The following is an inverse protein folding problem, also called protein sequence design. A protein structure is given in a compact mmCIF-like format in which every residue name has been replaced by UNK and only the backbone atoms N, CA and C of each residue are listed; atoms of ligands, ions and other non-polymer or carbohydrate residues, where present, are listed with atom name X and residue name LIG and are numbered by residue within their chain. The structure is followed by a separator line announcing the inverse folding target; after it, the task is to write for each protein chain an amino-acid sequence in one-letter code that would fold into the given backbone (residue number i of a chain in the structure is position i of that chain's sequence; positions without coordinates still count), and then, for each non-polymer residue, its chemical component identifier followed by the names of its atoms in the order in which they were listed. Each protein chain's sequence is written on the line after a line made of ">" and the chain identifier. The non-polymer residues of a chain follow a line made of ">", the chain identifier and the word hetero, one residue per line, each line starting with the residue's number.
data_IF_020462774919
#
_entry.id   IF_020462774919
#
_cell.length_a   1.000
_cell.length_b   1.000
_cell.length_c   1.000
_cell.angle_alpha   90.00
_cell.angle_beta   90.00
_cell.angle_gamma   90.00
#
_symmetry.space_group_name_H-M   'P 1'
#
loop_
_entity.id
_entity.type
_entity.pdbx_description
1 polymer ?
#
# COMPACT_ATOMS: atom_id res chain seq x y z
N UNK A 1 -30.26 -4.81 -5.57
CA UNK A 1 -29.20 -4.22 -5.78
C UNK A 1 -27.64 -4.48 -5.80
N UNK A 2 -26.91 -4.55 -6.61
CA UNK A 2 -25.54 -4.66 -6.58
C UNK A 2 -24.71 -3.69 -5.85
N UNK A 3 -23.69 -3.81 -4.82
CA UNK A 3 -22.89 -2.57 -4.83
C UNK A 3 -21.89 -2.57 -5.41
N UNK A 4 -22.05 -1.79 -6.42
CA UNK A 4 -21.25 -1.45 -7.58
C UNK A 4 -19.58 -1.09 -6.63
N UNK A 5 -18.52 -1.37 -6.43
CA UNK A 5 -17.66 -0.95 -5.92
C UNK A 5 -16.88 0.22 -6.22
N UNK A 6 -16.35 1.39 -5.78
CA UNK A 6 -16.19 2.48 -6.09
C UNK A 6 -14.88 2.65 -6.56
N UNK A 7 -13.98 3.18 -7.35
CA UNK A 7 -12.60 3.30 -7.50
C UNK A 7 -11.79 3.53 -5.80
N UNK A 8 -10.84 3.39 -5.56
CA UNK A 8 -9.94 3.86 -4.28
C UNK A 8 -8.73 4.71 -4.87
N UNK A 9 -8.43 5.78 -4.23
CA UNK A 9 -7.60 7.02 -4.21
C UNK A 9 -6.61 6.12 -3.05
N UNK A 10 -5.02 6.08 -3.72
CA UNK A 10 -4.13 5.82 -2.44
C UNK A 10 -3.21 7.00 -2.85
N UNK A 11 -3.20 8.32 -1.78
CA UNK A 11 -2.53 9.36 -1.64
C UNK A 11 -1.03 9.59 -0.86
N UNK A 12 0.06 9.07 -1.60
CA UNK A 12 1.56 9.10 -0.41
C UNK A 12 1.82 10.67 -0.53
N UNK A 13 2.02 10.55 1.05
CA UNK A 13 2.80 11.85 1.01
C UNK A 13 3.96 11.94 2.10
N UNK A 14 5.15 12.93 0.71
CA UNK A 14 6.27 13.03 1.23
C UNK A 14 6.92 14.25 2.05
N UNK A 15 8.10 13.91 3.00
CA UNK A 15 9.27 15.10 3.57
C UNK A 15 10.21 14.86 3.23
N UNK A 16 11.02 16.40 3.25
CA UNK A 16 12.41 16.23 3.14
C UNK A 16 13.34 16.38 4.48
N UNK A 17 13.99 15.46 4.58
CA UNK A 17 14.84 15.13 5.73
C UNK A 17 16.24 15.19 5.58
N UNK A 18 17.47 15.88 5.68
CA UNK A 18 18.50 16.24 6.22
C UNK A 18 18.75 16.11 3.80
N UNK A 19 18.10 16.78 3.08
CA UNK A 19 17.84 17.01 1.35
C UNK A 19 17.57 15.99 0.99
N UNK A 20 16.85 14.40 1.69
CA UNK A 20 16.71 13.46 0.91
C UNK A 20 15.18 13.41 1.05
N UNK A 21 13.84 12.70 -0.13
CA UNK A 21 12.95 12.93 0.34
C UNK A 21 12.19 11.44 0.89
N UNK A 22 11.58 11.44 1.67
CA UNK A 22 11.01 10.20 2.22
C UNK A 22 9.61 10.09 2.33
N UNK A 23 9.09 8.95 2.32
CA UNK A 23 7.38 8.76 2.52
C UNK A 23 7.20 9.03 3.93
N UNK A 24 5.92 9.94 4.32
CA UNK A 24 6.17 10.50 5.60
C UNK A 24 4.24 9.81 6.16
N UNK A 25 3.77 9.78 5.06
CA UNK A 25 1.75 9.36 5.36
C UNK A 25 1.44 8.69 4.04
N UNK A 26 0.12 7.95 4.34
CA UNK A 26 -0.67 7.32 3.19
C UNK A 26 -2.16 7.89 3.77
N UNK A 27 -3.04 8.38 2.41
CA UNK A 27 -4.34 8.39 2.82
C UNK A 27 -4.80 7.31 1.85
N UNK A 28 -6.39 6.83 1.78
CA UNK A 28 -7.17 6.12 1.30
C UNK A 28 -8.20 7.25 1.04
N UNK A 29 -8.55 7.60 0.06
CA UNK A 29 -10.00 7.82 -0.60
C UNK A 29 -10.85 6.86 -1.40
N UNK A 30 -12.22 6.81 -0.55
CA UNK A 30 -13.39 6.48 -1.66
C UNK A 30 -13.55 7.69 -2.86
N UNK A 31 -13.33 7.32 -4.05
CA UNK A 31 -14.04 8.09 -4.89
C UNK A 31 -15.23 7.79 -5.25
N UNK A 32 -16.17 7.86 -4.44
CA UNK A 32 -18.08 7.50 -4.71
C UNK A 32 -18.47 8.92 -5.39
N UNK A 33 -18.97 8.85 -6.59
CA UNK A 33 -19.83 9.84 -6.98
C UNK A 33 -18.90 10.98 -8.12
N UNK A 34 -19.48 11.73 -8.81
CA UNK A 34 -18.78 12.66 -9.60
C UNK A 34 -17.99 13.75 -9.19
N UNK A 35 -18.05 13.86 -8.43
CA UNK A 35 -17.17 14.93 -7.45
C UNK A 35 -16.66 14.95 -5.74
N UNK A 36 -16.83 13.85 -5.41
CA UNK A 36 -16.79 13.88 -3.81
C UNK A 36 -15.63 12.40 -3.76
N UNK A 37 -14.84 13.18 -3.01
CA UNK A 37 -13.62 12.52 -2.60
C UNK A 37 -13.43 12.21 -0.70
N UNK A 38 -14.28 11.38 -0.76
CA UNK A 38 -14.29 11.07 0.95
C UNK A 38 -13.08 10.11 1.44
N UNK A 39 -11.98 10.88 2.77
CA UNK A 39 -10.83 10.17 3.18
C UNK A 39 -11.72 8.88 3.88
N UNK A 40 -11.23 7.73 3.82
CA UNK A 40 -11.41 6.69 4.55
C UNK A 40 -10.30 6.52 5.81
N UNK A 41 -9.26 6.61 5.55
CA UNK A 41 -8.21 6.46 6.47
C UNK A 41 -7.00 6.91 5.93
N UNK A 42 -6.11 7.22 7.52
CA UNK A 42 -4.78 7.85 7.16
C UNK A 42 -3.96 7.34 8.21
N UNK A 43 -2.25 7.68 7.58
CA UNK A 43 -1.30 6.63 8.58
C UNK A 43 -0.07 7.83 8.21
N UNK A 44 0.74 8.48 9.17
CA UNK A 44 1.71 9.03 9.42
C UNK A 44 1.53 10.27 9.33
N UNK A 45 2.49 11.48 8.74
CA UNK A 45 2.47 12.74 8.48
C UNK A 45 2.05 13.03 7.08
N UNK A 46 0.75 13.80 7.43
CA UNK A 46 0.57 14.39 5.54
C UNK A 46 0.91 15.78 5.33
N UNK A 47 1.36 15.62 3.88
CA UNK A 47 1.86 16.71 3.53
C UNK A 47 1.02 16.91 2.29
N UNK A 48 0.29 17.52 2.14
CA UNK A 48 -1.11 17.62 0.87
C UNK A 48 -0.01 18.41 -0.04
N UNK A 49 0.56 18.80 -0.09
CA UNK A 49 1.17 19.73 -1.15
C UNK A 49 2.45 18.64 -1.88
N UNK A 50 2.75 17.58 -1.06
CA UNK A 50 3.67 16.83 -1.54
C UNK A 50 3.19 15.22 -2.23
N UNK A 51 1.74 15.69 -1.91
CA UNK A 51 1.08 13.72 -1.77
C UNK A 51 1.52 13.47 -3.52
N UNK A 52 1.74 12.41 -3.94
CA UNK A 52 1.60 11.58 -5.17
C UNK A 52 0.69 10.43 -4.83
N UNK A 53 -0.27 10.16 -6.03
CA UNK A 53 -1.93 9.27 -6.25
C UNK A 53 -1.49 8.49 -6.96
N UNK A 54 -1.81 7.28 -6.81
CA UNK A 54 -2.87 6.24 -7.77
C UNK A 54 -4.22 6.07 -7.36
N UNK A 55 -4.50 5.28 -8.37
CA UNK A 55 -6.08 5.10 -8.22
C UNK A 55 -5.72 3.66 -8.66
N UNK A 56 -6.57 2.90 -7.89
CA UNK A 56 -7.13 1.42 -7.75
C UNK A 56 -8.34 0.98 -8.27
N UNK A 57 -9.08 0.47 -9.33
CA UNK A 57 -9.74 0.89 -9.52
C UNK A 57 -10.46 -1.01 -8.99
N UNK A 58 -12.21 -0.87 -8.97
CA UNK A 58 -12.80 -1.79 -8.37
C UNK A 58 -12.71 -3.30 -8.60
N UNK A 59 -12.17 -3.46 -10.13
CA UNK A 59 -11.84 -4.42 -10.58
C UNK A 59 -10.45 -5.01 -10.52
N UNK A 60 -9.46 -3.88 -9.89
CA UNK A 60 -8.02 -4.57 -9.64
C UNK A 60 -7.89 -4.99 -8.15
N UNK A 61 -7.06 -6.00 -7.97
CA UNK A 61 -6.62 -6.71 -6.95
C UNK A 61 -5.23 -5.66 -6.47
N UNK A 62 -5.36 -5.69 -5.45
CA UNK A 62 -3.77 -5.51 -4.58
C UNK A 62 -3.08 -6.68 -4.48
N UNK A 63 -1.94 -7.22 -5.15
CA UNK A 63 -1.46 -8.34 -4.84
C UNK A 63 0.05 -8.43 -4.52
N UNK A 64 0.38 -6.84 -4.09
CA UNK A 64 1.90 -6.70 -3.10
C UNK A 64 2.21 -5.57 -3.39
N UNK A 65 2.76 -5.12 -2.30
CA UNK A 65 3.12 -3.46 -1.85
C UNK A 65 5.12 -3.63 -2.30
N UNK A 66 5.56 -2.97 -3.58
CA UNK A 66 6.75 -2.88 -3.18
C UNK A 66 7.45 -1.47 -2.23
N UNK A 67 8.18 -1.99 -1.48
CA UNK A 67 9.13 -0.42 -0.86
C UNK A 67 10.37 -0.17 -1.02
N UNK A 68 10.74 0.96 -1.58
CA UNK A 68 12.32 1.13 -1.57
C UNK A 68 12.52 2.10 -0.43
N UNK A 69 13.55 1.47 -0.38
CA UNK A 69 14.17 2.10 1.51
C UNK A 69 15.43 2.80 1.21
N UNK A 70 16.23 3.80 1.98
CA UNK A 70 16.99 3.75 2.36
C UNK A 70 17.83 3.95 3.89
N UNK A 71 18.86 3.84 4.05
CA UNK A 71 18.80 3.31 5.79
C UNK A 71 18.11 4.36 6.93
N UNK A 72 17.60 5.22 6.42
CA UNK A 72 17.10 6.28 7.26
C UNK A 72 15.71 6.05 7.22
N UNK A 73 14.95 5.59 6.08
CA UNK A 73 13.39 5.46 5.60
C UNK A 73 13.01 4.56 4.38
N UNK A 74 11.85 4.66 4.57
CA UNK A 74 11.01 4.62 3.12
C UNK A 74 10.98 5.53 2.18
N UNK A 75 11.68 5.84 1.02
CA UNK A 75 11.73 6.83 0.27
C UNK A 75 10.55 6.43 -1.49
N UNK A 76 10.14 5.78 -1.36
CA UNK A 76 9.33 5.39 -2.35
C UNK A 76 8.30 3.74 -2.10
N UNK A 77 6.87 3.74 -2.32
CA UNK A 77 5.94 3.15 -2.46
C UNK A 77 5.37 2.27 -3.63
N UNK A 78 5.35 0.86 -4.12
CA UNK A 78 5.06 0.70 -5.09
C UNK A 78 3.51 -0.32 -5.11
N UNK A 79 3.00 -0.26 -5.38
CA UNK A 79 1.65 -0.91 -5.87
C UNK A 79 0.95 -1.85 -7.12
N UNK A 80 1.67 -3.40 -6.47
CA UNK A 80 1.36 -4.62 -7.21
C UNK A 80 0.01 -4.52 -7.58
N UNK A 81 -1.03 -4.18 -9.07
CA UNK A 81 -2.24 -4.52 -9.25
C UNK A 81 -2.24 -5.42 -10.07
N UNK A 82 -3.57 -6.15 -9.87
CA UNK A 82 -3.41 -7.31 -11.11
C UNK A 82 -5.41 -6.90 -11.15
N UNK A 83 -5.75 -6.61 -12.73
CA UNK A 83 -7.29 -6.60 -12.94
C UNK A 83 -7.18 -7.91 -13.71
N UNK A 84 -8.30 -8.89 -12.71
CA UNK A 84 -8.94 -9.80 -13.65
C UNK A 84 -7.32 -10.96 -14.14
N UNK A 85 -8.02 -11.37 -15.25
CA UNK A 85 -6.38 -12.17 -15.96
C UNK A 85 -5.32 -11.54 -16.96
N UNK A 86 -5.25 -9.89 -16.28
CA UNK A 86 -4.86 -8.96 -16.65
C UNK A 86 -3.37 -9.39 -16.40
N UNK A 87 -2.21 -8.95 -17.26
CA UNK A 87 -0.87 -8.86 -16.16
C UNK A 87 -0.75 -7.83 -15.22
N UNK A 88 0.20 -7.83 -14.32
CA UNK A 88 0.14 -7.50 -13.26
C UNK A 88 1.08 -5.99 -13.43
N UNK A 89 0.36 -4.84 -13.48
CA UNK A 89 0.62 -3.67 -13.06
C UNK A 89 1.65 -3.14 -12.06
N UNK A 90 2.70 -2.28 -12.18
CA UNK A 90 3.20 -2.20 -10.96
C UNK A 90 2.95 -0.15 -10.65
N UNK A 91 2.07 0.00 -9.91
CA UNK A 91 1.94 1.72 -9.66
C UNK A 91 3.07 2.14 -8.95
N UNK A 92 3.67 3.39 -8.98
CA UNK A 92 4.66 3.75 -8.32
C UNK A 92 4.50 5.10 -7.41
N UNK A 93 4.78 5.44 -6.50
CA UNK A 93 5.01 6.63 -5.38
C UNK A 93 6.43 7.03 -4.99
N UNK A 94 7.40 8.02 -5.41
CA UNK A 94 8.62 8.62 -5.25
C UNK A 94 9.26 7.64 -5.67
N UNK A 95 10.70 7.55 -5.04
CA UNK A 95 11.55 7.09 -5.64
C UNK A 95 11.91 5.27 -5.62
N UNK A 96 10.74 4.94 -6.83
CA UNK A 96 11.11 3.47 -7.23
C UNK A 96 11.93 3.33 -8.52
N UNK A 97 11.71 3.83 -9.53
CA UNK A 97 12.10 3.49 -10.94
C UNK A 97 13.56 4.20 -11.09
N UNK A 98 14.50 3.32 -10.81
CA UNK A 98 16.10 3.63 -11.19
C UNK A 98 16.95 4.50 -9.94
N UNK A 99 16.31 3.62 -8.78
CA UNK A 99 17.04 4.04 -7.61
C UNK A 99 17.95 4.45 -7.32
N UNK A 100 18.93 5.86 -6.88
CA UNK A 100 19.51 5.86 -6.27
C UNK A 100 21.09 4.90 -5.84
N UNK A 101 22.10 4.35 -5.66
CA UNK A 101 23.03 3.62 -5.21
C UNK A 101 22.33 2.40 -3.54
N UNK A 102 22.10 3.54 -2.78
CA UNK A 102 22.03 3.49 -1.69
C UNK A 102 21.08 2.99 -1.48
N UNK A 103 19.56 3.06 -2.26
CA UNK A 103 18.20 2.42 -1.65
C UNK A 103 18.15 1.12 -2.47
N UNK A 104 17.69 0.48 -1.50
CA UNK A 104 17.11 -0.77 -1.06
C UNK A 104 16.04 -1.08 -1.86
N UNK A 105 15.54 -2.24 -2.89
CA UNK A 105 13.93 -1.99 -3.03
C UNK A 105 13.24 -4.03 -2.36
N UNK A 106 12.19 -4.31 -2.09
CA UNK A 106 12.20 -5.20 -1.95
C UNK A 106 10.47 -5.34 -1.93
N UNK A 107 9.67 -6.54 -2.64
CA UNK A 107 8.37 -6.49 -2.54
C UNK A 107 7.78 -7.41 -1.58
N UNK A 108 6.44 -7.31 -0.43
CA UNK A 108 5.92 -7.44 0.13
C UNK A 108 4.64 -8.34 -0.61
N UNK A 109 4.66 -9.57 -0.42
CA UNK A 109 3.43 -10.34 -0.84
C UNK A 109 2.66 -11.04 -0.11
N UNK A 110 1.12 -11.43 -0.31
CA UNK A 110 0.69 -12.38 0.97
C UNK A 110 1.60 -13.49 1.18
N UNK A 111 1.23 -14.47 1.83
CA UNK A 111 2.26 -15.90 1.65
C UNK A 111 0.56 -16.70 1.03
N UNK A 112 0.64 -17.55 0.31
CA UNK A 112 0.39 -18.73 -0.23
C UNK A 112 -1.35 -18.93 0.29
N UNK A 113 -2.19 -18.73 -0.57
CA UNK A 113 -3.45 -19.20 0.31
C UNK A 113 -3.89 -17.64 1.40
N UNK A 114 -3.34 -16.61 1.31
CA UNK A 114 -3.76 -15.46 2.15
C UNK A 114 -4.33 -14.26 1.20
N UNK A 115 -4.37 -13.15 1.36
CA UNK A 115 -4.69 -11.92 0.85
C UNK A 115 -4.72 -10.61 1.87
N UNK A 116 -4.08 -9.77 0.97
CA UNK A 116 -3.94 -8.40 1.70
C UNK A 116 -4.74 -8.04 1.95
N UNK A 117 -5.07 -7.49 3.31
CA UNK A 117 -6.40 -7.21 4.38
C UNK A 117 -5.86 -5.88 4.55
N UNK A 118 -4.37 -5.14 4.88
CA UNK A 118 -4.07 -4.08 5.45
C UNK A 118 -2.42 -3.88 5.56
N UNK A 119 -1.82 -2.64 6.10
CA UNK A 119 -0.59 -2.26 6.18
C UNK A 119 -0.23 -1.93 7.26
N UNK A 120 0.76 -2.59 8.52
CA UNK A 120 1.27 -1.55 10.20
C UNK A 120 2.50 -1.08 9.18
N UNK A 121 2.52 0.26 9.40
CA UNK A 121 3.38 1.78 9.25
C UNK A 121 4.02 1.61 10.48
N UNK A 122 5.40 1.31 10.73
CA UNK A 122 6.15 2.48 11.56
C UNK A 122 6.73 3.42 11.06
N UNK A 123 6.87 4.12 12.12
CA UNK A 123 7.13 6.08 12.01
C UNK A 123 8.20 6.49 12.84
N UNK A 124 9.06 6.73 12.31
CA UNK A 124 10.34 7.70 13.17
C UNK A 124 10.68 9.50 12.63
N UNK A 125 10.54 10.18 13.16
CA UNK A 125 10.71 11.42 12.87
C UNK A 125 9.70 12.02 11.73
N UNK A 126 8.53 11.28 12.02
CA UNK A 126 7.49 12.01 10.79
C UNK A 126 7.90 10.63 9.03
N UNK A 127 9.22 10.23 9.28
CA UNK A 127 9.11 9.67 7.96
C UNK A 127 8.59 7.94 8.38
N UNK A 128 8.65 7.00 7.64
CA UNK A 128 8.00 5.73 7.15
C UNK A 128 9.84 4.53 7.44
N UNK A 129 9.62 4.04 8.13
CA UNK A 129 11.13 3.13 8.79
C UNK A 129 10.05 2.08 8.69
N UNK A 130 9.23 1.27 8.74
CA UNK A 130 8.62 -0.03 8.29
C UNK A 130 7.41 -0.18 7.93
N UNK A 131 7.67 -0.98 7.24
CA UNK A 131 5.69 -1.71 5.98
C UNK A 131 6.19 -3.13 6.98
N UNK A 132 4.63 -3.37 7.37
CA UNK A 132 4.51 -4.75 7.12
C UNK A 132 3.21 -5.08 6.54
N UNK A 133 3.03 -6.29 6.18
CA UNK A 133 2.00 -6.52 5.21
C UNK A 133 0.47 -7.46 6.58
N UNK A 134 -0.40 -7.42 6.61
CA UNK A 134 -1.83 -7.71 7.22
C UNK A 134 -1.85 -8.87 6.17
N UNK A 135 -2.24 -10.14 6.48
CA UNK A 135 -2.72 -10.71 5.88
C UNK A 135 -3.95 -11.22 6.28
N UNK A 136 -5.06 -11.78 5.83
CA UNK A 136 -6.09 -12.56 6.20
C UNK A 136 -6.39 -14.10 5.31
N UNK A 137 -6.61 -15.19 5.48
CA UNK A 137 -6.66 -16.22 4.57
C UNK A 137 -7.61 -15.76 3.59
N UNK A 138 -7.27 -16.04 2.65
CA UNK A 138 -8.26 -16.13 1.64
C UNK A 138 -9.77 -17.09 2.00
N UNK A 139 -10.57 -16.49 1.65
CA UNK A 139 -12.10 -16.84 2.20
C UNK A 139 -11.80 -18.28 0.89
N UNK A 140 -11.48 -19.65 1.41
CA UNK A 140 -12.32 -20.52 0.83
C UNK A 140 -13.67 -20.29 0.25
N UNK A 141 -14.21 -20.06 -1.13
CA UNK A 141 -15.57 -19.75 -1.17
C UNK A 141 -16.26 -21.14 -0.76
N UNK A 142 -17.51 -21.35 -0.21
CA UNK A 142 -18.25 -21.74 0.79
C UNK A 142 -18.01 -23.03 1.13
N UNK A 143 -17.22 -23.39 2.06
CA UNK A 143 -16.46 -24.96 2.49
C UNK A 143 -17.16 -25.14 4.02
N UNK A 144 -18.03 -26.45 4.59
CA UNK A 144 -18.89 -26.10 5.25
C UNK A 144 -17.86 -26.28 6.58
N UNK A 145 -17.66 -25.53 7.81
CA UNK A 145 -16.91 -26.01 8.45
C UNK A 145 -16.57 -25.05 9.63
N UNK A 146 -15.87 -24.93 11.06
CA UNK A 146 -15.55 -23.61 11.46
C UNK A 146 -14.09 -24.21 11.45
N UNK A 147 -13.03 -22.62 11.35
CA UNK A 147 -11.91 -22.99 11.70
C UNK A 147 -11.73 -21.63 11.63
N UNK A 148 -11.35 -21.55 13.27
CA UNK A 148 -10.34 -20.29 13.67
C UNK A 148 -9.69 -19.70 13.46
N UNK A 149 -9.84 -18.44 12.70
CA UNK A 149 -9.24 -17.30 11.94
C UNK A 149 -7.83 -17.01 13.21
N UNK A 150 -6.85 -17.70 12.58
CA UNK A 150 -5.69 -16.75 12.95
C UNK A 150 -4.61 -15.76 12.46
N UNK A 151 -4.56 -13.95 12.27
CA UNK A 151 -3.75 -13.55 11.86
C UNK A 151 -2.39 -13.75 12.01
N UNK A 152 -1.59 -13.91 11.02
CA UNK A 152 -0.70 -13.86 10.70
C UNK A 152 0.70 -12.46 9.67
N UNK A 153 1.46 -12.17 9.62
CA UNK A 153 2.14 -11.13 9.37
C UNK A 153 3.21 -11.68 8.65
N UNK A 154 3.96 -10.72 7.72
CA UNK A 154 4.73 -10.67 6.92
C UNK A 154 5.63 -9.02 7.33
N UNK A 155 7.01 -9.14 7.52
CA UNK A 155 7.70 -8.02 7.72
C UNK A 155 8.90 -7.69 6.89
N UNK A 156 8.75 -6.72 6.36
CA UNK A 156 10.27 -5.98 6.11
C UNK A 156 10.93 -4.64 7.25
N UNK A 157 11.47 -5.52 7.73
CA UNK A 157 12.41 -4.51 8.55
C UNK A 157 13.33 -3.38 7.81
N UNK A 158 13.15 -2.22 7.61
CA UNK A 158 14.80 -1.21 7.34
C UNK A 158 15.62 -1.25 8.45
#
# INVERSE_FOLDING_TARGET
>A
MGYEAEPIQVSVSFITFNCAQYVSGIRLFDRSGANTMTELSRAGLIMPYSEESIIITPTARLMGIQVACSVYGAVGLGFLLQDGDRPTILRTTGIINNPPSDVGITTLVPRAGRELSGLIIGLDACKLVSVQLLELWADPGPSEGPSSAGVAYSVAGI
#
